data_IF_390790732069
#
_entry.id   IF_390790732069
#
_cell.length_a   1.000
_cell.length_b   1.000
_cell.length_c   1.000
_cell.angle_alpha   90.00
_cell.angle_beta   90.00
_cell.angle_gamma   90.00
#
_symmetry.space_group_name_H-M   'P 1'
#
loop_
_entity.id
_entity.type
_entity.pdbx_description
1 polymer ?
#
# COMPACT_ATOMS: atom_id res chain seq x y z
N UNK A 1 23.79 -9.97 0.13
CA UNK A 1 22.72 -9.87 0.63
C UNK A 1 21.95 -11.05 0.35
N UNK A 2 22.07 -12.56 0.41
CA UNK A 2 21.23 -13.57 -0.23
C UNK A 2 20.38 -14.09 0.62
N UNK A 3 19.04 -14.92 -0.32
CA UNK A 3 18.58 -15.73 0.12
C UNK A 3 18.64 -16.87 1.23
N UNK A 4 18.26 -16.01 1.85
CA UNK A 4 18.00 -16.76 3.50
C UNK A 4 18.90 -16.44 4.65
N UNK A 5 18.65 -15.23 4.90
CA UNK A 5 19.54 -14.76 6.37
C UNK A 5 18.41 -14.87 7.22
N UNK A 6 18.69 -15.46 8.39
CA UNK A 6 17.19 -15.46 9.57
C UNK A 6 17.81 -13.58 9.97
N UNK A 7 16.83 -13.51 9.75
CA UNK A 7 16.70 -11.81 10.42
C UNK A 7 16.22 -11.52 12.15
N UNK A 8 17.20 -10.80 12.84
CA UNK A 8 16.84 -11.02 14.28
C UNK A 8 15.23 -9.90 14.16
N UNK A 9 14.66 -10.38 15.56
CA UNK A 9 13.70 -10.24 15.67
C UNK A 9 13.40 -8.20 15.92
N UNK A 10 14.26 -7.47 15.98
CA UNK A 10 14.20 -6.07 16.26
C UNK A 10 14.50 -5.47 15.02
N UNK A 11 14.52 -6.20 13.54
CA UNK A 11 14.13 -5.76 12.66
C UNK A 11 12.76 -6.38 11.30
N UNK A 12 11.77 -7.33 12.89
CA UNK A 12 10.54 -7.27 12.35
C UNK A 12 9.60 -6.85 12.69
N UNK A 13 9.95 -5.66 13.32
CA UNK A 13 8.62 -5.09 14.09
C UNK A 13 8.26 -3.73 13.23
N UNK A 14 6.99 -3.62 13.34
CA UNK A 14 6.29 -3.16 11.91
C UNK A 14 6.18 -2.98 10.49
N UNK A 15 6.55 -5.22 10.68
CA UNK A 15 6.29 -5.40 9.28
C UNK A 15 5.16 -6.92 9.52
N UNK A 16 4.50 -7.42 8.77
CA UNK A 16 3.18 -7.85 8.60
C UNK A 16 3.54 -9.27 7.55
N UNK A 17 3.26 -10.91 8.21
CA UNK A 17 4.28 -11.76 7.68
C UNK A 17 2.97 -11.89 6.06
N UNK A 18 3.53 -12.28 5.36
CA UNK A 18 2.68 -12.32 3.89
C UNK A 18 1.98 -14.06 3.86
N UNK A 19 2.63 -15.06 4.85
CA UNK A 19 2.28 -16.41 4.95
C UNK A 19 2.11 -16.79 6.14
N UNK A 20 1.15 -17.90 6.24
CA UNK A 20 1.30 -18.61 7.89
C UNK A 20 2.88 -19.38 8.03
N UNK A 21 2.92 -18.81 9.53
CA UNK A 21 4.71 -18.79 10.14
C UNK A 21 4.18 -19.93 11.44
N UNK A 22 4.73 -21.08 11.23
CA UNK A 22 4.21 -22.53 12.16
C UNK A 22 5.82 -21.66 13.84
N UNK A 23 4.86 -21.77 14.44
CA UNK A 23 5.41 -21.73 16.18
C UNK A 23 7.51 -22.50 15.96
N UNK A 24 8.02 -21.60 16.54
CA UNK A 24 9.52 -22.42 16.10
C UNK A 24 10.33 -21.89 14.85
N UNK A 25 9.46 -21.85 14.42
CA UNK A 25 10.32 -21.19 12.58
C UNK A 25 11.35 -20.10 12.80
N UNK A 26 12.28 -20.24 12.31
CA UNK A 26 13.53 -18.66 12.20
C UNK A 26 12.37 -18.03 11.05
N UNK A 27 12.84 -16.46 11.73
CA UNK A 27 12.04 -15.75 10.94
C UNK A 27 13.37 -15.31 9.25
N UNK A 28 12.45 -15.33 8.41
CA UNK A 28 13.14 -14.91 6.92
C UNK A 28 12.76 -13.91 6.26
N UNK A 29 13.44 -13.00 5.93
CA UNK A 29 13.26 -11.52 5.53
C UNK A 29 11.77 -11.98 4.22
N UNK A 30 12.06 -12.52 3.57
CA UNK A 30 11.46 -12.99 2.31
C UNK A 30 9.69 -13.68 3.02
N UNK A 31 9.71 -13.61 4.51
CA UNK A 31 8.53 -13.65 4.70
C UNK A 31 7.52 -12.57 5.68
N UNK A 32 8.35 -11.61 5.56
CA UNK A 32 7.74 -10.33 6.01
C UNK A 32 7.91 -9.22 4.94
N UNK A 33 6.99 -8.54 5.14
CA UNK A 33 6.80 -7.18 4.24
C UNK A 33 6.20 -5.82 5.08
N UNK A 34 6.70 -4.41 5.11
CA UNK A 34 5.98 -3.57 5.27
C UNK A 34 4.40 -3.77 5.05
N UNK A 35 3.18 -3.84 6.14
CA UNK A 35 1.53 -3.73 5.72
C UNK A 35 1.35 -2.78 4.70
N UNK A 36 0.99 -2.81 3.58
CA UNK A 36 0.31 -1.96 2.75
C UNK A 36 -0.31 -0.96 3.44
N UNK A 37 0.04 0.20 2.70
CA UNK A 37 -0.48 1.79 3.20
C UNK A 37 -2.21 1.52 2.88
N UNK A 38 -2.47 1.40 1.69
CA UNK A 38 -3.50 0.74 1.05
C UNK A 38 -4.15 -0.70 0.85
N UNK A 39 -5.02 -0.92 1.88
CA UNK A 39 -5.42 -2.46 0.91
C UNK A 39 -6.84 -2.24 0.13
N UNK A 40 -6.95 -3.28 -0.65
CA UNK A 40 -8.17 -3.34 -1.63
C UNK A 40 -9.54 -3.42 -0.94
N UNK A 41 -10.42 -2.35 -1.07
CA UNK A 41 -12.17 -2.52 -0.65
C UNK A 41 -11.41 -1.01 0.12
N UNK A 42 -10.99 -0.50 0.61
CA UNK A 42 -10.31 0.25 1.92
C UNK A 42 -10.93 1.62 1.01
N UNK A 43 -11.46 2.56 1.84
CA UNK A 43 -11.79 3.92 1.75
C UNK A 43 -10.73 4.49 1.56
N UNK A 44 -9.93 5.12 0.65
CA UNK A 44 -8.94 6.00 0.43
C UNK A 44 -9.13 7.30 0.33
N UNK A 45 -8.41 7.89 0.57
CA UNK A 45 -8.36 9.43 0.41
C UNK A 45 -7.75 9.89 -1.04
N UNK A 46 -8.10 10.42 -2.27
CA UNK A 46 -7.67 10.33 -3.26
C UNK A 46 -7.56 11.98 -3.34
N UNK A 47 -6.54 12.43 -3.96
CA UNK A 47 -5.99 14.01 -4.44
C UNK A 47 -5.41 14.29 -5.61
N UNK A 48 -6.18 14.38 -6.76
CA UNK A 48 -5.97 15.09 -7.70
C UNK A 48 -5.38 16.39 -8.03
N UNK A 49 -4.25 16.45 -8.38
CA UNK A 49 -3.94 17.78 -8.71
C UNK A 49 -3.15 18.14 -10.48
N UNK A 50 -3.64 19.20 -11.17
CA UNK A 50 -3.28 19.82 -12.30
C UNK A 50 -3.45 21.35 -12.31
N UNK A 51 -1.92 21.47 -11.89
CA UNK A 51 -1.76 23.36 -12.08
C UNK A 51 -2.09 24.00 -10.57
N UNK A 52 -2.74 24.99 -10.78
CA UNK A 52 -3.51 25.26 -9.77
C UNK A 52 -4.62 24.59 -9.17
N UNK A 53 -5.20 23.37 -9.80
CA UNK A 53 -6.62 23.02 -9.61
C UNK A 53 -5.88 22.03 -8.57
N UNK A 54 -6.65 21.67 -7.07
CA UNK A 54 -6.26 20.57 -6.44
C UNK A 54 -7.72 20.20 -5.97
N UNK A 55 -8.45 18.72 -6.42
CA UNK A 55 -9.18 18.63 -5.69
C UNK A 55 -8.88 17.16 -5.06
N UNK A 56 -10.14 16.88 -3.93
CA UNK A 56 -9.75 16.08 -2.73
C UNK A 56 -11.04 15.20 -2.93
N UNK A 57 -11.02 13.43 -3.00
CA UNK A 57 -12.20 12.66 -2.87
C UNK A 57 -11.78 11.28 -1.98
N UNK A 58 -12.78 11.05 -1.59
CA UNK A 58 -12.85 9.51 -1.10
C UNK A 58 -13.13 8.29 -1.79
N UNK A 59 -12.63 7.98 -2.33
CA UNK A 59 -12.44 6.43 -3.53
C UNK A 59 -12.30 5.19 -2.58
N UNK A 60 -12.49 4.16 -3.44
CA UNK A 60 -12.37 2.74 -2.85
C UNK A 60 -11.50 2.00 -3.19
N UNK A 61 -10.16 1.69 -2.98
CA UNK A 61 -8.74 0.94 -3.08
C UNK A 61 -9.76 -0.69 -4.29
N UNK A 62 -9.31 -0.61 -5.71
CA UNK A 62 -9.19 -1.74 -6.23
C UNK A 62 -7.96 -2.80 -6.07
N UNK A 63 -7.37 -2.43 -5.47
CA UNK A 63 -5.85 -3.08 -5.69
C UNK A 63 -5.19 -2.78 -4.09
N UNK A 64 -4.13 -3.90 -3.45
CA UNK A 64 -3.48 -3.50 -2.41
C UNK A 64 -2.49 -2.55 -3.09
N UNK A 65 -1.60 -1.64 -2.63
CA UNK A 65 -0.81 -0.32 -2.40
C UNK A 65 0.40 -0.49 -1.33
N UNK A 66 1.44 -0.30 -1.97
CA UNK A 66 2.71 0.31 -0.93
C UNK A 66 2.87 2.16 -1.08
N UNK A 67 3.60 2.54 -0.57
CA UNK A 67 4.02 4.06 -0.70
C UNK A 67 4.79 3.56 -2.04
N UNK A 68 4.76 4.48 -2.84
CA UNK A 68 5.31 4.31 -4.46
C UNK A 68 4.53 3.44 -5.60
N UNK A 69 3.83 2.45 -5.60
CA UNK A 69 2.94 2.14 -5.82
C UNK A 69 1.84 2.37 -6.68
N UNK A 70 1.54 2.31 -8.09
CA UNK A 70 0.35 2.60 -8.86
C UNK A 70 -0.73 1.62 -8.63
N UNK A 71 -2.08 2.19 -7.76
CA UNK A 71 -3.28 1.61 -7.79
C UNK A 71 -4.07 2.02 -8.54
N UNK A 72 -5.12 1.10 -8.78
CA UNK A 72 -6.69 1.57 -9.17
C UNK A 72 -7.24 2.13 -8.00
N UNK A 73 -8.30 2.78 -7.74
CA UNK A 73 -9.38 3.55 -7.18
C UNK A 73 -10.26 3.52 -8.11
N UNK A 74 -11.80 3.02 -7.45
CA UNK A 74 -12.96 3.38 -7.83
C UNK A 74 -13.28 4.89 -7.41
N UNK A 75 -13.69 5.94 -8.21
CA UNK A 75 -14.31 6.92 -7.45
C UNK A 75 -16.50 6.85 -6.99
N UNK A 76 -16.70 6.41 -5.89
CA UNK A 76 -17.90 5.94 -5.65
C UNK A 76 -19.02 7.11 -6.57
N UNK A 77 -18.86 8.21 -6.20
CA UNK A 77 -19.99 9.26 -6.86
C UNK A 77 -19.69 9.20 -8.93
N UNK A 78 -18.86 9.03 -9.49
CA UNK A 78 -18.92 9.06 -11.02
C UNK A 78 -18.75 7.27 -11.50
N UNK A 79 -18.35 6.83 -10.27
CA UNK A 79 -18.09 5.03 -11.15
C UNK A 79 -17.07 4.79 -12.22
N UNK A 80 -16.64 6.19 -11.82
CA UNK A 80 -15.05 5.66 -12.88
C UNK A 80 -13.79 5.32 -11.99
N UNK A 81 -12.82 4.45 -12.60
CA UNK A 81 -11.44 3.99 -12.14
C UNK A 81 -10.32 5.21 -12.41
N UNK A 82 -9.57 5.94 -11.54
CA UNK A 82 -8.41 6.45 -11.47
C UNK A 82 -7.64 5.68 -11.26
N UNK A 83 -6.34 5.63 -11.74
CA UNK A 83 -5.28 5.08 -11.41
C UNK A 83 -3.87 6.52 -10.76
N UNK A 84 -3.22 5.85 -9.32
CA UNK A 84 -2.79 6.86 -8.67
C UNK A 84 -1.63 6.52 -7.81
N UNK A 85 -0.63 7.09 -7.54
CA UNK A 85 0.58 6.91 -6.81
C UNK A 85 -0.09 6.85 -5.38
N UNK A 86 0.04 5.70 -4.32
CA UNK A 86 -0.16 5.68 -3.15
C UNK A 86 1.40 6.73 -2.63
N UNK A 87 0.84 7.78 -1.38
CA UNK A 87 1.97 8.09 -0.60
C UNK A 87 2.18 7.72 0.53
N UNK A 88 3.31 7.70 0.89
CA UNK A 88 3.64 7.22 2.51
C UNK A 88 2.57 7.31 3.69
N UNK A 89 1.75 8.29 3.42
CA UNK A 89 0.26 8.49 4.35
C UNK A 89 -0.61 7.67 4.12
N UNK A 90 -0.62 7.16 2.99
CA UNK A 90 -1.49 5.90 2.20
C UNK A 90 -2.66 6.82 1.47
N UNK A 91 -2.38 8.12 1.01
CA UNK A 91 -2.79 9.29 0.55
C UNK A 91 -2.76 8.74 -1.42
N UNK A 92 -3.59 8.49 -2.14
CA UNK A 92 -3.50 8.36 -3.42
C UNK A 92 -3.68 9.87 -4.26
N UNK A 93 -2.21 9.71 -5.21
CA UNK A 93 -2.17 10.84 -6.02
C UNK A 93 -1.91 10.73 -7.10
N UNK A 94 -3.28 11.63 -8.06
CA UNK A 94 -3.67 11.31 -9.63
C UNK A 94 -3.57 12.73 -9.99
N UNK A 95 -2.64 12.99 -11.38
CA UNK A 95 -2.40 13.77 -11.69
C UNK A 95 -0.60 13.86 -12.28
N UNK A 96 -0.15 14.66 -13.01
CA UNK A 96 1.00 14.66 -13.74
C UNK A 96 1.41 15.97 -12.89
#
# INVERSE_FOLDING_TARGET
VGTGDVVDASALVGLRTVRAVRAGAAWRGEWVERAPAVRRGEPVRVVFASGALRLELLGKAREDGHPGDRIRVLNPRSRSELVGLVGPDGVVHVGS
#
